data_IF_949713913365
#
_entry.id   IF_949713913365
#
_cell.length_a   1.000
_cell.length_b   1.000
_cell.length_c   1.000
_cell.angle_alpha   90.00
_cell.angle_beta   90.00
_cell.angle_gamma   90.00
#
_symmetry.space_group_name_H-M   'P 1'
#
loop_
_entity.id
_entity.type
_entity.pdbx_description
1 polymer ?
#
# COMPACT_ATOMS: atom_id res chain seq x y z
N UNK A 1 -3.53 -0.07 1.59
CA UNK A 1 -4.28 0.18 0.24
C UNK A 1 -3.79 -1.22 -0.90
N UNK A 2 -5.21 -1.20 -1.52
CA UNK A 2 -4.89 -2.07 -2.47
C UNK A 2 -6.41 -1.68 -3.52
N UNK A 3 -6.45 -2.19 -4.92
CA UNK A 3 -6.83 -2.04 -5.92
C UNK A 3 -7.80 -3.09 -6.12
N UNK A 4 -8.99 -3.17 -6.62
CA UNK A 4 -9.81 -4.04 -7.24
C UNK A 4 -10.88 -3.98 -7.64
N UNK A 5 -11.52 -4.51 -8.74
CA UNK A 5 -12.26 -4.48 -9.67
C UNK A 5 -13.65 -3.89 -9.10
N UNK A 6 -14.39 -2.74 -9.30
CA UNK A 6 -15.82 -2.67 -8.68
C UNK A 6 -16.95 -3.69 -9.01
N UNK A 7 -16.78 -4.23 -9.63
CA UNK A 7 -17.70 -5.69 -9.86
C UNK A 7 -17.47 -6.87 -8.61
N UNK A 8 -16.43 -7.50 -7.94
CA UNK A 8 -15.82 -8.26 -7.22
C UNK A 8 -16.12 -7.08 -5.98
N UNK A 9 -15.52 -5.88 -5.52
CA UNK A 9 -16.41 -5.10 -4.53
C UNK A 9 -17.35 -5.52 -4.13
N UNK A 10 -18.56 -5.13 -4.80
CA UNK A 10 -19.73 -5.66 -5.24
C UNK A 10 -20.23 -6.76 -4.34
N UNK A 11 -19.73 -7.81 -4.62
CA UNK A 11 -19.88 -9.48 -4.43
C UNK A 11 -20.35 -10.06 -5.48
N UNK A 12 -20.05 -9.69 -6.86
CA UNK A 12 -20.05 -10.94 -8.08
C UNK A 12 -19.38 -12.17 -7.48
N UNK A 13 -20.34 -13.08 -7.48
CA UNK A 13 -19.66 -14.35 -7.14
C UNK A 13 -18.64 -15.21 -8.03
N UNK A 14 -18.74 -14.68 -9.34
CA UNK A 14 -17.55 -15.47 -10.36
C UNK A 14 -16.09 -14.62 -10.31
N UNK A 15 -16.11 -13.49 -9.46
CA UNK A 15 -14.65 -12.23 -9.45
C UNK A 15 -14.25 -12.89 -7.49
N UNK A 16 -13.13 -12.34 -7.54
CA UNK A 16 -12.17 -12.80 -6.05
C UNK A 16 -12.21 -11.01 -5.32
N UNK A 17 -12.85 -10.98 -4.39
CA UNK A 17 -12.99 -9.44 -3.68
C UNK A 17 -11.39 -8.98 -3.21
N UNK A 18 -10.48 -10.23 -2.78
CA UNK A 18 -9.66 -10.19 -2.59
C UNK A 18 -8.20 -10.50 -3.56
N UNK A 19 -8.79 -9.95 -4.95
CA UNK A 19 -7.89 -10.11 -5.91
C UNK A 19 -7.19 -8.39 -6.16
N UNK A 20 -6.15 -8.17 -6.00
CA UNK A 20 -5.80 -6.61 -5.35
C UNK A 20 -4.84 -6.50 -6.92
N UNK A 21 -5.21 -5.90 -7.79
CA UNK A 21 -4.79 -6.32 -9.42
C UNK A 21 -4.12 -4.46 -8.99
N UNK A 22 -2.22 -4.85 -9.66
CA UNK A 22 -2.23 -3.49 -10.12
C UNK A 22 -2.18 -2.73 -11.03
N UNK A 23 -3.09 -2.81 -12.17
CA UNK A 23 -3.50 -1.87 -12.97
C UNK A 23 -2.79 -1.14 -13.46
N UNK A 24 -1.89 -2.17 -14.02
CA UNK A 24 -0.58 -0.97 -14.61
C UNK A 24 0.14 0.09 -14.23
N UNK A 25 0.02 0.48 -12.44
CA UNK A 25 0.06 1.17 -11.61
C UNK A 25 1.65 1.59 -12.35
N UNK A 26 2.17 2.83 -12.12
CA UNK A 26 3.48 3.25 -12.96
C UNK A 26 3.58 4.66 -11.72
N UNK A 27 3.09 5.24 -11.06
CA UNK A 27 3.62 6.12 -10.12
C UNK A 27 2.38 5.77 -8.92
N UNK A 28 3.13 6.19 -7.98
CA UNK A 28 2.52 6.29 -6.01
C UNK A 28 3.42 7.46 -5.39
N UNK A 29 2.20 7.96 -5.04
CA UNK A 29 3.40 8.82 -3.71
C UNK A 29 1.87 9.25 -2.79
N UNK A 30 1.91 9.56 -1.65
CA UNK A 30 1.21 10.11 -0.73
C UNK A 30 1.97 11.58 -1.07
N UNK A 31 0.98 12.97 -0.61
CA UNK A 31 1.35 14.15 -0.59
C UNK A 31 0.89 14.61 1.34
N UNK A 32 1.79 15.18 1.26
CA UNK A 32 1.22 16.32 3.02
C UNK A 32 1.96 17.56 3.05
N UNK A 33 0.95 18.20 1.99
CA UNK A 33 1.12 19.51 1.57
C UNK A 33 2.01 19.37 0.38
N UNK A 34 3.11 19.80 0.36
CA UNK A 34 4.38 19.78 -0.38
C UNK A 34 5.30 18.61 -0.32
N UNK A 35 5.67 18.11 0.30
CA UNK A 35 6.09 17.15 1.05
C UNK A 35 5.40 15.64 -0.07
N UNK A 36 6.37 15.00 -0.25
CA UNK A 36 6.03 13.37 -0.88
C UNK A 36 6.31 12.31 0.11
N UNK A 37 5.72 11.56 0.17
CA UNK A 37 5.88 10.57 1.14
C UNK A 37 5.55 9.28 0.30
N UNK A 38 6.75 8.04 0.29
CA UNK A 38 8.15 8.03 0.41
C UNK A 38 8.93 9.48 -0.54
N UNK A 39 9.92 9.82 0.20
CA UNK A 39 10.94 11.27 -0.71
C UNK A 39 10.91 11.51 -2.36
N UNK A 40 11.15 9.61 -2.37
CA UNK A 40 10.81 9.27 -3.77
C UNK A 40 9.73 8.34 -4.00
N UNK A 41 8.88 9.14 -5.24
CA UNK A 41 7.57 8.33 -5.51
C UNK A 41 7.72 6.98 -6.10
N UNK A 42 7.19 5.98 -5.73
CA UNK A 42 7.18 4.40 -6.53
C UNK A 42 6.63 4.65 -8.17
N UNK A 43 8.02 4.37 -8.70
CA UNK A 43 7.40 3.88 -10.32
C UNK A 43 7.68 2.08 -10.78
N UNK A 44 6.76 1.41 -10.27
CA UNK A 44 6.78 0.29 -10.73
C UNK A 44 6.74 0.22 -12.06
N UNK A 45 7.44 -0.71 -12.63
CA UNK A 45 6.78 -1.59 -14.13
C UNK A 45 6.82 -3.43 -13.86
N UNK A 46 5.17 -3.56 -13.81
CA UNK A 46 4.48 -4.72 -14.06
C UNK A 46 4.98 -5.70 -15.24
N UNK A 47 5.80 -4.66 -16.35
CA UNK A 47 5.99 -5.45 -17.87
C UNK A 47 7.15 -6.36 -17.56
N UNK A 48 7.50 -6.93 -18.90
CA UNK A 48 8.72 -8.25 -18.51
C UNK A 48 10.63 -7.31 -17.77
N UNK A 49 10.32 -5.86 -17.59
CA UNK A 49 11.28 -6.13 -16.73
C UNK A 49 10.89 -6.12 -15.18
N UNK A 50 9.74 -6.77 -14.54
CA UNK A 50 9.05 -7.30 -12.88
C UNK A 50 9.94 -5.53 -12.84
N UNK A 51 9.94 -4.49 -13.08
CA UNK A 51 10.52 -3.44 -11.83
C UNK A 51 10.10 -2.83 -10.65
N UNK A 52 9.43 -3.55 -9.96
CA UNK A 52 8.32 -3.77 -8.53
C UNK A 52 8.95 -4.17 -7.28
N UNK A 53 10.32 -4.28 -6.99
CA UNK A 53 11.09 -4.79 -6.13
C UNK A 53 10.89 -3.74 -5.13
N UNK A 54 10.64 -2.20 -5.40
CA UNK A 54 10.91 -1.21 -3.85
C UNK A 54 9.39 -1.18 -3.54
N UNK A 55 8.47 -1.46 -4.48
CA UNK A 55 7.26 -1.54 -3.71
C UNK A 55 6.39 -3.04 -2.80
N UNK A 56 6.98 -4.19 -3.77
CA UNK A 56 6.92 -5.29 -2.95
C UNK A 56 7.99 -5.38 -1.15
N UNK A 57 9.20 -4.66 -1.48
CA UNK A 57 10.15 -4.71 -0.10
C UNK A 57 9.44 -3.40 0.78
N UNK A 58 8.57 -2.53 0.01
CA UNK A 58 8.18 -1.18 1.24
C UNK A 58 6.86 -1.89 2.25
N UNK A 59 6.41 -2.70 1.20
CA UNK A 59 5.18 -3.75 1.87
C UNK A 59 5.42 -4.24 2.85
N UNK A 60 7.24 -4.80 3.07
CA UNK A 60 7.42 -5.36 4.27
C UNK A 60 8.16 -4.69 5.39
N UNK A 61 8.65 -3.38 5.05
CA UNK A 61 9.05 -2.14 5.90
C UNK A 61 7.77 -1.73 6.60
N UNK A 62 7.24 -1.50 5.72
CA UNK A 62 5.63 -0.73 6.17
C UNK A 62 4.73 -0.96 7.01
N UNK A 63 4.79 -2.40 6.97
CA UNK A 63 3.96 -3.17 7.88
C UNK A 63 5.15 -3.74 9.05
N UNK A 64 6.30 -3.31 9.38
CA UNK A 64 7.10 -3.79 10.05
C UNK A 64 7.47 -5.24 10.50
N UNK A 65 7.52 -5.80 9.25
CA UNK A 65 7.42 -7.33 9.29
C UNK A 65 9.24 -7.50 8.43
N UNK A 66 9.62 -6.42 8.40
CA UNK A 66 11.23 -6.58 7.61
C UNK A 66 11.67 -6.38 8.88
N UNK A 67 12.69 -7.93 8.68
CA UNK A 67 14.03 -8.61 9.93
C UNK A 67 13.22 -9.46 10.89
N UNK A 68 11.88 -10.22 11.08
CA UNK A 68 11.07 -10.65 12.14
C UNK A 68 10.99 -11.68 11.60
N UNK A 69 10.60 -12.48 12.47
CA UNK A 69 10.34 -13.99 12.05
C UNK A 69 8.49 -14.43 11.20
N UNK A 70 8.11 -13.32 11.22
CA UNK A 70 6.40 -12.94 10.76
C UNK A 70 6.74 -12.69 9.25
N UNK A 71 6.19 -13.48 8.23
CA UNK A 71 6.26 -13.41 6.99
C UNK A 71 4.24 -12.94 6.59
N UNK A 72 4.28 -11.82 5.56
CA UNK A 72 2.78 -11.78 4.91
C UNK A 72 2.34 -12.59 3.94
N UNK A 73 2.94 -13.52 3.91
CA UNK A 73 2.49 -14.86 2.94
C UNK A 73 2.29 -14.46 1.84
N UNK A 74 3.32 -13.75 1.28
CA UNK A 74 2.61 -13.38 -0.53
C UNK A 74 4.35 -13.30 -1.15
N UNK A 75 4.34 -14.17 -1.83
CA UNK A 75 5.57 -14.42 -2.57
C UNK A 75 5.68 -12.78 -3.80
N UNK A 76 7.52 -12.70 -4.22
CA UNK A 76 7.50 -11.63 -4.94
C UNK A 76 6.29 -11.95 -6.24
N UNK A 77 6.35 -13.13 -6.77
CA UNK A 77 5.43 -12.98 -8.09
C UNK A 77 3.84 -13.39 -7.68
N UNK A 78 3.71 -14.00 -6.38
CA UNK A 78 2.15 -13.44 -6.42
C UNK A 78 1.77 -11.97 -6.03
N UNK A 79 3.00 -10.91 -5.91
CA UNK A 79 2.83 -9.60 -5.64
C UNK A 79 2.41 -9.31 -6.89
N UNK A 80 2.60 -9.19 -7.81
CA UNK A 80 2.07 -8.75 -9.29
C UNK A 80 0.99 -9.69 -9.69
N UNK A 81 0.69 -10.84 -9.34
CA UNK A 81 -0.56 -12.05 -9.92
C UNK A 81 -1.49 -11.62 -9.16
N UNK A 82 -2.15 -10.50 -8.28
CA UNK A 82 -3.40 -9.99 -7.68
C UNK A 82 -2.98 -10.23 -6.23
N UNK A 83 -1.69 -9.75 -5.92
CA UNK A 83 -1.76 -9.51 -4.07
C UNK A 83 -0.83 -8.09 -4.64
N UNK A 84 -1.57 -7.05 -5.30
CA UNK A 84 -0.21 -6.11 -5.30
C UNK A 84 -0.97 -5.45 -4.17
N UNK A 85 -0.67 -4.81 -3.29
CA UNK A 85 -0.47 -4.46 -1.90
C UNK A 85 0.24 -3.48 -1.59
N UNK A 86 0.03 -2.14 -1.02
CA UNK A 86 0.76 -0.91 -0.51
C UNK A 86 0.20 -0.77 1.17
N UNK A 87 1.25 -0.81 1.87
CA UNK A 87 1.42 0.29 3.02
C UNK A 87 2.43 1.05 2.93
N UNK A 88 2.39 2.25 4.09
CA UNK A 88 2.88 3.54 4.19
C UNK A 88 2.77 3.74 5.60
N UNK A 89 3.85 3.65 5.92
CA UNK A 89 4.02 3.86 7.61
C UNK A 89 3.84 5.57 7.68
N UNK A 90 3.23 5.74 8.43
CA UNK A 90 3.44 7.59 8.83
C UNK A 90 3.78 7.87 10.02
N UNK A 91 4.31 6.64 10.90
CA UNK A 91 4.94 7.49 12.20
C UNK A 91 6.08 8.45 12.01
N UNK A 92 6.63 9.26 13.02
CA UNK A 92 7.46 9.90 12.81
C UNK A 92 8.95 9.20 12.74
N UNK A 93 9.31 8.12 13.41
CA UNK A 93 10.45 7.20 13.37
C UNK A 93 10.17 5.93 12.72
N UNK A 94 9.31 5.76 11.89
CA UNK A 94 8.93 4.65 11.15
C UNK A 94 9.11 3.27 11.76
N UNK A 95 8.20 3.24 12.83
CA UNK A 95 8.10 2.33 13.96
C UNK A 95 6.62 2.02 14.64
N UNK A 96 5.88 2.09 13.16
CA UNK A 96 4.17 1.64 13.41
C UNK A 96 4.01 0.21 14.41
N UNK A 97 5.01 -0.51 14.20
CA UNK A 97 5.00 -1.42 15.12
C UNK A 97 5.48 -1.62 16.42
N UNK A 98 6.33 -0.57 16.72
CA UNK A 98 6.57 -0.65 18.50
C UNK A 98 5.89 -0.50 19.46
N UNK A 99 6.09 -0.52 20.50
CA UNK A 99 5.57 -0.13 21.97
C UNK A 99 5.79 0.98 22.32
N UNK A 100 5.66 2.06 21.67
CA UNK A 100 5.59 3.11 22.19
C UNK A 100 5.00 4.29 21.47
N UNK A 101 4.31 5.37 22.04
CA UNK A 101 3.64 6.61 21.41
C UNK A 101 4.30 7.61 20.47
N UNK A 102 3.96 7.76 19.28
CA UNK A 102 4.53 8.49 18.52
C UNK A 102 3.81 9.62 18.66
N UNK A 103 4.40 10.73 18.18
CA UNK A 103 4.10 12.15 18.60
C UNK A 103 2.77 12.15 16.99
N UNK A 104 1.44 12.82 18.48
CA UNK A 104 0.24 12.84 17.41
C UNK A 104 0.77 14.14 16.13
N UNK A 105 0.51 13.87 15.03
CA UNK A 105 0.55 15.14 14.21
C UNK A 105 -1.13 14.85 12.95
N UNK A 106 -1.12 16.44 13.09
CA UNK A 106 -2.45 16.19 11.95
C UNK A 106 -2.12 16.56 10.52
N UNK A 107 -1.93 15.72 9.54
CA UNK A 107 -2.07 14.98 7.98
C UNK A 107 -2.90 15.48 7.39
N UNK A 108 -2.72 16.47 6.14
CA UNK A 108 -3.58 16.66 5.33
C UNK A 108 -2.99 15.74 4.06
N UNK A 109 -3.15 14.37 4.07
CA UNK A 109 -2.89 13.60 2.85
C UNK A 109 -3.61 13.87 1.82
N UNK A 110 -2.84 13.79 0.60
CA UNK A 110 -3.60 13.63 -0.79
C UNK A 110 -2.34 12.09 -0.75
N UNK A 111 -3.59 11.24 -2.29
CA UNK A 111 -3.19 9.84 -3.00
C UNK A 111 -3.06 10.55 -4.70
N UNK A 112 -1.44 10.69 -4.99
CA UNK A 112 -0.92 10.76 -6.08
C UNK A 112 -1.18 9.51 -6.92
N UNK A 113 -2.20 8.73 -7.54
CA UNK A 113 -1.79 7.61 -8.26
C UNK A 113 -1.93 7.63 -9.90
N UNK A 114 -1.53 7.38 -10.56
CA UNK A 114 -1.12 7.19 -12.10
C UNK A 114 -0.72 5.73 -12.59
N UNK A 115 -1.56 5.52 -13.68
CA UNK A 115 -1.16 3.65 -14.52
C UNK A 115 -0.66 4.06 -15.99
N UNK A 116 0.30 3.72 -16.34
CA UNK A 116 0.52 3.76 -17.86
C UNK A 116 -0.47 2.91 -18.24
N UNK A 117 -1.34 2.58 -18.42
CA UNK A 117 -2.36 2.23 -19.32
C UNK A 117 -3.95 2.82 -18.88
N UNK A 118 -4.80 3.16 -19.77
CA UNK A 118 -6.04 3.24 -19.16
C UNK A 118 -6.95 2.24 -18.44
N UNK A 119 -7.36 2.70 -17.26
CA UNK A 119 -8.32 1.46 -16.26
C UNK A 119 -9.22 0.54 -17.33
N UNK A 120 -8.75 -0.82 -17.33
CA UNK A 120 -9.79 -1.26 -18.84
C UNK A 120 -11.49 -1.81 -18.00
N UNK A 121 -11.78 -1.34 -16.98
CA UNK A 121 -13.01 -1.50 -15.99
C UNK A 121 -12.87 -0.39 -14.80
N UNK A 122 -13.81 0.00 -13.99
CA UNK A 122 -13.94 0.43 -12.66
C UNK A 122 -13.59 -0.16 -11.71
N UNK A 123 -12.56 0.37 -11.09
CA UNK A 123 -11.90 0.41 -10.53
C UNK A 123 -11.90 0.77 -9.16
N UNK A 124 -12.09 -0.18 -8.01
CA UNK A 124 -12.29 0.61 -6.65
C UNK A 124 -11.05 0.90 -5.99
N UNK A 125 -10.59 1.63 -5.23
CA UNK A 125 -9.55 1.40 -4.31
C UNK A 125 -9.93 1.69 -2.70
N UNK A 126 -9.24 0.35 -2.24
CA UNK A 126 -9.60 -0.19 -0.40
C UNK A 126 -8.26 0.76 0.14
N UNK A 127 -8.45 1.37 1.15
CA UNK A 127 -7.22 2.52 1.95
C UNK A 127 -8.61 1.88 3.55
N UNK A 128 -7.46 0.97 4.16
CA UNK A 128 -7.19 0.90 5.58
C UNK A 128 -6.18 2.26 6.58
N UNK A 129 -7.52 2.74 6.96
CA UNK A 129 -6.15 3.89 8.60
C UNK A 129 -6.05 3.39 9.71
N UNK A 130 -5.40 3.22 9.93
CA UNK A 130 -5.15 2.55 11.25
C UNK A 130 -4.37 3.73 11.97
N UNK A 131 -5.43 4.33 13.09
CA UNK A 131 -4.14 5.32 13.92
C UNK A 131 -4.04 4.60 15.55
N UNK A 132 -2.57 4.60 15.52
CA UNK A 132 -1.68 4.08 16.73
C UNK A 132 -2.20 5.10 17.80
N UNK A 133 -3.04 4.59 18.80
CA UNK A 133 -3.20 5.29 19.92
C UNK A 133 -3.17 4.20 20.82
N UNK A 134 -1.98 3.76 21.84
CA UNK A 134 -2.50 2.96 22.82
C UNK A 134 -3.00 4.04 24.31
N UNK A 135 -4.13 3.76 24.80
CA UNK A 135 -4.19 4.69 25.55
C UNK A 135 -3.19 4.47 26.95
N UNK A 136 -2.61 5.17 27.64
CA UNK A 136 -2.12 5.06 28.70
C UNK A 136 -3.27 4.26 29.57
N UNK A 137 -2.61 3.36 30.41
CA UNK A 137 -3.48 2.51 31.42
C UNK A 137 -3.00 3.99 32.44
N UNK A 138 -3.73 4.50 33.01
CA UNK A 138 -3.29 5.47 34.74
C UNK A 138 -3.33 4.30 35.71
#
# INVERSE_FOLDING_TARGET
MGMVSNTAYNGDFSNNPFNFKHYDLSYLCLLDGNRMIPSKPYQPKFDTSNSYRRCYMSLFTDLGRYHKDQDINISYSEYKDGYTLMAIDLTPDLSADAMHDSILRNLNLALDIRFSKALPETVNLIVYLCRVSKCLRD
#
